data_IF_776709902009
#
_entry.id   IF_776709902009
#
_cell.length_a   1.000
_cell.length_b   1.000
_cell.length_c   1.000
_cell.angle_alpha   90.00
_cell.angle_beta   90.00
_cell.angle_gamma   90.00
#
_symmetry.space_group_name_H-M   'P 1'
#
loop_
_entity.id
_entity.type
_entity.pdbx_description
1 polymer ?
#
# COMPACT_ATOMS: atom_id res chain seq x y z
N UNK A 1 -17.96 2.59 -3.66
CA UNK A 1 -17.01 1.91 -4.83
C UNK A 1 -18.10 1.00 -4.90
N UNK A 2 -18.18 0.09 -6.09
CA UNK A 2 -18.56 -0.87 -6.44
C UNK A 2 -18.44 -2.49 -6.06
N UNK A 3 -18.96 -3.27 -5.99
CA UNK A 3 -18.38 -4.50 -5.42
C UNK A 3 -17.00 -4.93 -6.39
N UNK A 4 -16.73 -5.12 -7.42
CA UNK A 4 -15.55 -5.23 -8.69
C UNK A 4 -14.57 -4.02 -7.97
N UNK A 5 -15.06 -2.80 -7.46
CA UNK A 5 -13.94 -1.67 -7.12
C UNK A 5 -13.55 -2.47 -5.22
N UNK A 6 -14.22 -3.13 -4.56
CA UNK A 6 -14.27 -3.19 -3.15
C UNK A 6 -13.10 -4.61 -4.01
N UNK A 7 -13.39 -5.28 -3.98
CA UNK A 7 -12.09 -6.57 -4.20
C UNK A 7 -11.07 -5.87 -5.01
N UNK A 8 -10.74 -5.07 -5.90
CA UNK A 8 -9.77 -4.97 -6.42
C UNK A 8 -8.49 -4.12 -5.18
N UNK A 9 -9.16 -3.41 -4.75
CA UNK A 9 -8.89 -2.25 -3.26
C UNK A 9 -8.13 -3.46 -2.59
N UNK A 10 -9.47 -4.92 -2.05
CA UNK A 10 -9.01 -5.76 -0.99
C UNK A 10 -7.75 -6.81 -1.67
N UNK A 11 -7.51 -6.71 -2.78
CA UNK A 11 -6.26 -7.81 -3.15
C UNK A 11 -5.32 -7.04 -3.54
N UNK A 12 -5.59 -5.57 -3.76
CA UNK A 12 -4.16 -4.49 -3.72
C UNK A 12 -3.49 -4.27 -2.36
N UNK A 13 -4.48 -4.43 -1.31
CA UNK A 13 -3.63 -4.07 0.16
C UNK A 13 -3.26 -5.53 0.08
N UNK A 14 -3.98 -6.57 0.33
CA UNK A 14 -3.18 -7.74 0.80
C UNK A 14 -1.73 -7.95 0.32
N UNK A 15 -1.65 -7.30 -1.22
CA UNK A 15 -0.21 -7.46 -2.02
C UNK A 15 0.69 -6.42 -1.14
N UNK A 16 0.28 -5.35 -0.93
CA UNK A 16 0.88 -4.50 -0.08
C UNK A 16 1.33 -5.08 1.19
N UNK A 17 0.55 -5.72 2.02
CA UNK A 17 0.71 -6.43 3.47
C UNK A 17 1.84 -7.31 3.35
N UNK A 18 1.35 -8.40 2.37
CA UNK A 18 2.60 -8.98 1.89
C UNK A 18 3.90 -8.92 1.29
N UNK A 19 3.98 -7.92 0.56
CA UNK A 19 5.23 -6.86 0.71
C UNK A 19 6.30 -5.94 1.71
N UNK A 20 5.31 -5.86 2.73
CA UNK A 20 5.29 -5.34 4.28
C UNK A 20 6.16 -6.63 4.94
N UNK A 21 5.44 -7.71 5.00
CA UNK A 21 6.09 -8.71 5.78
C UNK A 21 7.37 -9.20 4.96
N UNK A 22 7.94 -9.18 3.54
CA UNK A 22 8.57 -9.62 3.05
C UNK A 22 9.74 -8.63 2.85
N UNK A 23 9.20 -7.12 3.42
CA UNK A 23 10.96 -6.10 3.28
C UNK A 23 11.60 -6.38 4.44
N UNK A 24 11.33 -7.18 5.35
CA UNK A 24 12.23 -7.45 6.65
C UNK A 24 13.25 -8.68 5.79
N UNK A 25 13.83 -8.57 4.28
CA UNK A 25 14.47 -9.42 3.95
C UNK A 25 15.11 -8.78 2.86
N UNK A 26 14.40 -7.73 2.71
CA UNK A 26 15.58 -6.45 1.86
C UNK A 26 14.41 -5.78 0.95
N UNK A 27 14.63 -4.85 0.02
CA UNK A 27 13.85 -4.10 -0.67
C UNK A 27 12.29 -5.28 -1.68
N UNK A 28 11.45 -4.49 -1.84
CA UNK A 28 10.66 -4.78 -1.93
C UNK A 28 9.71 -3.99 -3.00
N UNK A 29 10.13 -2.59 -4.08
CA UNK A 29 9.99 -2.32 -5.01
C UNK A 29 9.83 -3.22 -6.29
N UNK A 30 8.52 -4.25 -6.36
CA UNK A 30 8.52 -5.16 -7.43
C UNK A 30 7.21 -4.66 -8.69
N UNK A 31 7.45 -5.10 -9.42
CA UNK A 31 6.14 -4.73 -10.57
C UNK A 31 4.87 -5.24 -9.90
N UNK A 32 4.48 -5.84 -8.81
CA UNK A 32 3.48 -6.23 -7.97
C UNK A 32 3.28 -5.23 -6.85
N UNK A 33 3.90 -4.58 -5.94
CA UNK A 33 3.35 -3.66 -5.85
C UNK A 33 3.24 -2.34 -6.69
N UNK A 34 3.79 -2.40 -7.50
CA UNK A 34 3.85 -1.01 -8.57
C UNK A 34 2.37 -1.14 -8.88
N UNK A 35 1.90 -1.85 -9.40
CA UNK A 35 0.25 -2.10 -9.90
C UNK A 35 -0.42 -1.94 -8.63
N UNK A 36 -0.59 -2.75 -7.23
CA UNK A 36 -1.36 -2.31 -6.33
C UNK A 36 -1.35 -0.96 -5.89
N UNK A 37 -0.06 -0.72 -5.59
CA UNK A 37 -0.37 1.04 -5.08
C UNK A 37 -1.21 1.99 -6.73
N UNK A 38 -0.95 1.33 -7.93
CA UNK A 38 -1.44 1.88 -9.16
C UNK A 38 -2.97 1.42 -9.66
N UNK A 39 -3.61 0.76 -8.69
CA UNK A 39 -4.92 0.09 -8.47
C UNK A 39 -5.42 1.07 -7.58
N UNK A 40 -5.08 1.58 -6.41
CA UNK A 40 -5.27 2.13 -5.40
C UNK A 40 -5.45 3.58 -5.76
N UNK A 41 -4.75 4.62 -6.63
CA UNK A 41 -4.08 5.78 -6.76
C UNK A 41 -5.60 6.54 -6.85
N UNK A 42 -7.08 5.86 -7.82
CA UNK A 42 -8.12 6.53 -8.37
C UNK A 42 -8.99 6.31 -6.73
N UNK A 43 -8.69 5.91 -5.39
CA UNK A 43 -9.54 5.84 -4.26
C UNK A 43 -8.59 6.64 -2.83
N UNK A 44 -7.34 6.70 -3.44
CA UNK A 44 -6.27 7.73 -2.55
C UNK A 44 -6.48 9.11 -3.08
N UNK A 45 -7.30 10.05 -1.45
CA UNK A 45 -6.92 11.37 -2.51
C UNK A 45 -5.93 11.95 -2.40
N UNK A 46 -5.33 11.79 -0.91
CA UNK A 46 -3.73 12.51 -0.90
C UNK A 46 -2.70 11.34 -1.90
N UNK A 47 -1.93 11.56 -2.29
CA UNK A 47 -0.77 10.70 -3.48
C UNK A 47 0.08 10.17 -2.31
N UNK A 48 0.75 10.89 -1.16
CA UNK A 48 1.90 10.82 -0.15
C UNK A 48 1.83 9.21 0.42
N UNK A 49 0.82 8.95 0.72
CA UNK A 49 0.94 7.33 1.06
C UNK A 49 1.41 5.86 -0.34
N UNK A 50 1.13 6.83 -0.83
CA UNK A 50 1.32 5.27 -2.23
C UNK A 50 2.90 6.26 -2.75
N UNK A 51 3.40 7.46 -3.09
CA UNK A 51 4.54 7.61 -3.01
C UNK A 51 5.61 6.95 -2.18
N UNK A 52 5.07 7.27 -0.83
CA UNK A 52 6.07 6.99 0.45
C UNK A 52 5.98 5.81 0.47
N UNK A 53 4.91 4.70 0.00
CA UNK A 53 5.15 3.30 0.37
C UNK A 53 6.02 2.96 -0.90
N UNK A 54 6.34 3.60 -2.21
CA UNK A 54 7.01 3.07 -3.16
C UNK A 54 8.75 3.49 -2.77
N UNK A 55 8.83 4.89 -2.88
CA UNK A 55 9.74 4.83 -2.05
C UNK A 55 10.64 4.01 -0.77
N UNK A 56 9.49 3.82 0.07
CA UNK A 56 10.51 3.10 1.23
C UNK A 56 10.76 1.86 0.78
N UNK A 57 9.99 0.66 0.02
CA UNK A 57 10.05 0.00 -0.72
C UNK A 57 11.09 -0.54 -1.27
N UNK A 58 12.18 0.49 -1.53
CA UNK A 58 13.27 0.61 -2.46
C UNK A 58 14.63 0.57 -1.68
N UNK A 59 13.79 0.99 -0.35
CA UNK A 59 15.14 1.22 0.86
C UNK A 59 16.13 0.56 1.30
N UNK A 60 17.16 0.51 1.37
CA UNK A 60 18.31 -0.35 2.05
C UNK A 60 18.35 -0.74 3.86
N UNK A 61 17.94 0.45 3.99
CA UNK A 61 17.58 0.28 5.80
C UNK A 61 16.38 -0.14 6.42
N UNK A 62 16.64 -1.66 6.68
CA UNK A 62 15.37 -2.16 7.30
C UNK A 62 14.53 -1.68 8.15
N UNK A 63 14.96 -0.54 9.17
CA UNK A 63 14.17 -0.18 10.09
C UNK A 63 13.12 0.92 9.77
N UNK A 64 14.40 2.05 8.68
CA UNK A 64 13.70 2.52 7.83
C UNK A 64 12.34 2.23 7.32
N UNK A 65 12.58 1.45 6.30
CA UNK A 65 11.98 0.51 5.65
C UNK A 65 11.00 0.23 5.94
N UNK A 66 10.70 -0.61 6.94
CA UNK A 66 9.66 -1.21 7.93
C UNK A 66 8.40 0.06 8.27
N UNK A 67 9.56 1.18 8.82
CA UNK A 67 8.83 2.13 9.16
C UNK A 67 7.70 3.21 8.37
N UNK A 68 8.56 3.19 6.90
CA UNK A 68 8.56 3.82 5.93
C UNK A 68 6.82 3.45 5.15
N UNK A 69 6.82 1.89 5.37
CA UNK A 69 5.86 0.78 4.40
C UNK A 69 4.67 1.14 5.53
N UNK A 70 4.90 1.01 7.09
CA UNK A 70 3.94 0.90 8.09
C UNK A 70 2.97 2.53 8.08
N UNK A 71 3.95 3.40 8.07
CA UNK A 71 2.90 4.37 8.18
C UNK A 71 2.23 4.91 6.40
N UNK A 72 3.19 4.20 5.61
CA UNK A 72 1.89 4.77 3.96
C UNK A 72 0.88 3.37 3.98
N UNK A 73 1.05 2.22 4.38
CA UNK A 73 -0.28 1.72 4.96
C UNK A 73 -1.74 2.37 5.79
N UNK A 74 -0.98 2.70 6.63
CA UNK A 74 -2.11 3.50 8.00
C UNK A 74 -2.52 4.53 7.26
N UNK A 75 -1.77 5.19 6.29
CA UNK A 75 -2.36 6.48 5.13
C UNK A 75 -3.51 6.11 4.50
N UNK A 76 -3.05 4.70 3.37
CA UNK A 76 -4.01 4.55 2.88
C UNK A 76 -4.72 4.11 2.86
N UNK A 77 -5.12 2.88 4.33
CA UNK A 77 -6.17 2.48 4.78
C UNK A 77 -7.05 3.48 5.57
N UNK A 78 -6.33 4.25 5.90
CA UNK A 78 -7.26 5.63 6.81
C UNK A 78 -7.73 6.78 5.40
N UNK A 79 -7.14 6.57 4.25
CA UNK A 79 -8.32 7.52 3.10
C UNK A 79 -8.75 6.62 2.80
N UNK A 80 -8.62 5.17 2.38
CA UNK A 80 -9.88 4.23 1.85
C UNK A 80 -10.74 4.22 2.72
N UNK A 81 -10.76 4.13 4.10
CA UNK A 81 -12.16 3.87 4.94
C UNK A 81 -13.17 5.56 5.19
N UNK A 82 -12.66 6.77 4.31
CA UNK A 82 -13.31 7.79 4.60
C UNK A 82 -13.66 7.44 3.04
N UNK A 83 -13.29 7.07 1.94
CA UNK A 83 -13.73 6.58 0.58
C UNK A 83 -14.95 5.53 0.98
N UNK A 84 -15.17 5.01 2.04
CA UNK A 84 -16.42 3.84 2.09
C UNK A 84 -15.80 2.36 2.12
N UNK A 85 -14.76 2.03 2.18
CA UNK A 85 -13.42 0.69 2.03
C UNK A 85 -14.09 0.44 3.67
N UNK A 86 -14.45 -0.74 3.76
CA UNK A 86 -15.16 -1.38 4.99
C UNK A 86 -14.18 -2.79 4.69
N UNK A 87 -13.15 -3.15 6.41
CA UNK A 87 -13.07 -4.52 6.07
C UNK A 87 -14.11 -5.57 6.18
N UNK A 88 -14.04 -6.44 5.57
CA UNK A 88 -15.24 -7.29 5.31
C UNK A 88 -14.58 -8.73 6.39
#
# INVERSE_FOLDING_TARGET
MTPRERTLVALALATLEDAQLEAKRGPVQTNAVRLALRTLLPHVAQRWPLEQFWDGAGGDNEIGRGQSLTASLNGIVLQLKAKGWRED
#
